data_IF_867533612763
#
_entry.id   IF_867533612763
#
_cell.length_a   1.000
_cell.length_b   1.000
_cell.length_c   1.000
_cell.angle_alpha   90.00
_cell.angle_beta   90.00
_cell.angle_gamma   90.00
#
_symmetry.space_group_name_H-M   'P 1'
#
loop_
_entity.id
_entity.type
_entity.pdbx_description
1 polymer ?
#
# COMPACT_ATOMS: atom_id res chain seq x y z
N UNK A 1 2.19 1.67 -7.69
CA UNK A 1 0.90 1.41 -8.87
C UNK A 1 0.74 0.16 -8.66
N UNK A 2 -1.04 -0.56 -8.44
CA UNK A 2 -1.10 -1.84 -8.07
C UNK A 2 -1.89 -2.43 -9.21
N UNK A 3 -1.97 -1.68 -10.31
CA UNK A 3 -2.18 -2.27 -11.97
C UNK A 3 -2.01 -4.17 -12.35
N UNK A 4 -0.41 -3.90 -11.37
CA UNK A 4 -0.06 -5.27 -11.37
C UNK A 4 -0.54 -6.31 -10.82
N UNK A 5 -0.80 -6.60 -9.82
CA UNK A 5 -1.79 -7.17 -8.89
C UNK A 5 -3.44 -6.93 -9.60
N UNK A 6 -3.68 -6.11 -9.81
CA UNK A 6 -5.21 -6.50 -9.96
C UNK A 6 -5.50 -7.26 -11.22
N UNK A 7 -4.57 -6.52 -12.32
CA UNK A 7 -4.74 -6.92 -13.95
C UNK A 7 -4.31 -8.60 -13.51
N UNK A 8 -3.26 -8.70 -13.06
CA UNK A 8 -2.40 -10.08 -12.67
C UNK A 8 -3.65 -11.15 -12.37
N UNK A 9 -4.07 -10.68 -11.24
CA UNK A 9 -5.44 -11.05 -10.79
C UNK A 9 -6.93 -11.88 -11.57
N UNK A 10 -6.91 -11.02 -12.25
CA UNK A 10 -8.13 -10.96 -13.58
C UNK A 10 -7.55 -12.28 -14.61
N UNK A 11 -6.21 -11.91 -15.12
CA UNK A 11 -5.81 -13.06 -15.97
C UNK A 11 -5.58 -14.70 -15.75
N UNK A 12 -5.12 -14.44 -14.37
CA UNK A 12 -5.07 -15.74 -13.45
C UNK A 12 -6.56 -16.34 -13.35
N UNK A 13 -7.41 -15.84 -13.01
CA UNK A 13 -8.70 -16.15 -13.10
C UNK A 13 -9.37 -17.20 -14.03
N UNK A 14 -8.60 -15.74 -15.46
CA UNK A 14 -9.08 -16.32 -16.56
C UNK A 14 -8.12 -17.59 -17.32
N UNK A 15 -7.25 -17.65 -16.10
CA UNK A 15 -6.77 -19.16 -16.79
C UNK A 15 -5.30 -18.93 -17.10
N UNK A 16 -4.84 -18.21 -17.32
CA UNK A 16 -3.61 -17.58 -17.51
C UNK A 16 -2.49 -17.59 -16.30
N UNK A 17 -1.13 -18.52 -16.93
CA UNK A 17 -0.31 -18.47 -15.78
C UNK A 17 0.72 -17.05 -15.93
N UNK A 18 0.44 -16.44 -14.98
CA UNK A 18 1.01 -15.29 -14.28
C UNK A 18 2.38 -14.85 -13.88
N UNK A 19 3.32 -14.21 -14.18
CA UNK A 19 4.43 -14.03 -13.18
C UNK A 19 4.62 -12.93 -12.92
N UNK A 20 4.76 -12.08 -11.78
CA UNK A 20 4.85 -10.57 -11.30
C UNK A 20 6.47 -10.57 -11.72
N UNK A 21 7.02 -9.51 -11.89
CA UNK A 21 8.39 -9.24 -11.90
C UNK A 21 8.06 -7.91 -10.92
N UNK A 22 9.00 -8.05 -10.02
CA UNK A 22 9.24 -6.57 -9.13
C UNK A 22 10.67 -6.45 -8.25
N UNK A 23 11.01 -5.02 -8.78
CA UNK A 23 12.32 -4.44 -8.56
C UNK A 23 12.69 -4.49 -6.78
N UNK A 24 11.22 -4.39 -6.12
CA UNK A 24 11.51 -4.15 -4.92
C UNK A 24 12.10 -5.66 -4.44
N UNK A 25 13.29 -6.04 -3.18
CA UNK A 25 13.40 -7.33 -3.43
C UNK A 25 12.79 -7.87 -1.66
N UNK A 26 11.94 -6.78 -0.98
CA UNK A 26 11.43 -6.89 0.09
C UNK A 26 10.01 -7.69 -0.55
N UNK A 27 9.13 -6.94 -1.15
CA UNK A 27 7.96 -7.10 -0.75
C UNK A 27 7.14 -6.67 -2.33
N UNK A 28 5.81 -6.84 -2.40
CA UNK A 28 5.02 -6.20 -3.75
C UNK A 28 4.34 -5.06 -2.71
N UNK A 29 4.20 -4.53 -3.93
CA UNK A 29 3.34 -3.13 -2.80
C UNK A 29 3.75 -2.59 -1.45
N UNK A 30 4.71 -1.99 -1.64
CA UNK A 30 5.84 -1.55 -0.17
C UNK A 30 5.20 -0.76 0.21
N UNK A 31 3.99 0.25 -0.26
CA UNK A 31 3.51 1.33 0.51
C UNK A 31 2.44 0.89 1.59
N UNK A 32 1.82 -0.64 1.41
CA UNK A 32 1.41 -1.31 2.23
C UNK A 32 2.10 -1.77 3.89
N UNK A 33 1.52 -1.98 4.68
CA UNK A 33 1.82 -2.73 5.47
C UNK A 33 2.10 -3.74 4.73
N UNK A 34 3.36 -4.33 5.79
CA UNK A 34 3.54 -6.17 5.69
C UNK A 34 3.08 -7.34 5.45
N UNK A 35 2.21 -7.11 6.51
CA UNK A 35 0.98 -8.40 7.06
C UNK A 35 -0.12 -8.28 5.64
N UNK A 36 0.10 -6.91 4.94
CA UNK A 36 -1.17 -7.04 4.04
C UNK A 36 -0.84 -7.37 2.51
N UNK A 37 0.84 -7.02 2.71
CA UNK A 37 1.55 -7.18 0.66
C UNK A 37 1.27 -8.25 0.95
N UNK A 38 1.54 -9.88 2.05
CA UNK A 38 1.20 -10.86 2.37
C UNK A 38 0.45 -11.53 1.97
N UNK A 39 -0.65 -10.79 1.84
CA UNK A 39 -2.02 -11.50 1.52
C UNK A 39 -2.40 -11.29 -0.11
N UNK A 40 -1.70 -10.27 -0.28
CA UNK A 40 -1.52 -10.12 -1.86
C UNK A 40 -0.71 -10.87 -2.57
N UNK A 41 -0.07 -11.88 -2.24
CA UNK A 41 0.90 -12.57 -3.02
C UNK A 41 0.21 -13.89 -2.86
N UNK A 42 -0.96 -14.25 -2.20
CA UNK A 42 -1.80 -15.12 -2.23
C UNK A 42 -2.95 -15.20 -3.35
N UNK A 43 -2.80 -14.73 -4.20
CA UNK A 43 -3.71 -13.91 -5.45
C UNK A 43 -3.41 -15.30 -6.20
N UNK A 44 -2.47 -16.42 -6.41
CA UNK A 44 -2.46 -17.32 -7.79
C UNK A 44 -1.63 -17.31 -8.39
N UNK A 45 -0.41 -15.83 -8.34
CA UNK A 45 0.39 -15.71 -9.20
C UNK A 45 1.75 -16.25 -9.09
N UNK A 46 2.80 -16.12 -9.45
CA UNK A 46 4.06 -16.48 -9.16
C UNK A 46 4.89 -14.94 -9.01
N UNK A 47 5.37 -14.49 -7.71
CA UNK A 47 6.27 -13.61 -7.96
C UNK A 47 7.87 -14.00 -7.82
N UNK A 48 8.25 -13.13 -8.60
CA UNK A 48 9.46 -12.90 -8.82
C UNK A 48 10.33 -11.05 -8.27
N UNK A 49 10.74 -11.34 -6.97
CA UNK A 49 10.96 -10.03 -6.13
C UNK A 49 12.62 -9.78 -6.74
N UNK A 50 12.98 -8.10 -6.27
CA UNK A 50 14.37 -8.07 -6.43
C UNK A 50 14.60 -8.43 -8.17
N UNK A 51 14.00 -8.47 -8.93
CA UNK A 51 14.45 -8.66 -10.41
C UNK A 51 13.84 -7.43 -10.56
N UNK A 52 14.92 -6.80 -12.09
CA UNK A 52 14.73 -5.75 -13.15
C UNK A 52 14.91 -6.38 -14.32
N UNK A 53 13.80 -6.25 -15.05
CA UNK A 53 14.11 -6.03 -16.83
C UNK A 53 15.28 -5.31 -17.14
N UNK A 54 15.91 -6.06 -17.81
CA UNK A 54 17.12 -5.02 -18.73
C UNK A 54 16.98 -5.24 -20.33
N UNK A 55 16.39 -6.26 -20.56
CA UNK A 55 15.75 -5.76 -22.02
C UNK A 55 14.64 -7.43 -22.16
N UNK A 56 14.01 -6.53 -23.37
CA UNK A 56 13.06 -7.53 -23.99
C UNK A 56 13.04 -7.56 -25.52
N UNK A 57 12.95 -8.86 -26.54
CA UNK A 57 13.06 -9.15 -27.26
C UNK A 57 11.77 -10.06 -27.94
N UNK A 58 11.25 -9.71 -28.77
CA UNK A 58 9.89 -9.95 -29.54
C UNK A 58 10.13 -10.73 -30.58
N UNK A 59 9.90 -11.76 -30.56
CA UNK A 59 9.93 -13.07 -31.73
C UNK A 59 8.14 -12.71 -32.55
N UNK A 60 8.26 -11.92 -33.09
CA UNK A 60 6.68 -11.91 -33.67
C UNK A 60 6.08 -13.13 -34.64
N UNK A 61 6.64 -14.11 -35.39
CA UNK A 61 6.67 -15.34 -35.87
C UNK A 61 6.25 -16.15 -34.78
N UNK A 62 6.92 -16.46 -33.45
CA UNK A 62 6.44 -17.53 -32.68
C UNK A 62 5.33 -16.67 -31.86
N UNK A 63 5.37 -15.35 -31.74
CA UNK A 63 4.34 -14.61 -31.29
C UNK A 63 4.48 -14.85 -29.04
N UNK A 64 6.26 -14.35 -29.43
CA UNK A 64 6.88 -14.67 -27.77
C UNK A 64 7.51 -13.67 -27.40
N UNK A 65 7.73 -13.50 -26.13
CA UNK A 65 7.99 -12.07 -26.05
C UNK A 65 9.56 -13.29 -24.66
N UNK A 66 10.78 -12.61 -24.86
CA UNK A 66 12.25 -12.87 -23.85
C UNK A 66 12.59 -12.14 -23.38
N UNK A 67 12.40 -11.86 -22.09
CA UNK A 67 12.53 -11.29 -20.81
C UNK A 67 14.41 -11.40 -20.73
N UNK A 68 14.78 -10.76 -20.43
CA UNK A 68 16.22 -10.64 -19.28
C UNK A 68 16.30 -9.99 -18.25
N UNK A 69 16.25 -10.42 -17.54
CA UNK A 69 16.19 -10.53 -16.19
C UNK A 69 17.54 -10.57 -15.27
N UNK A 70 17.75 -9.47 -14.26
CA UNK A 70 19.09 -9.40 -13.55
C UNK A 70 17.97 -9.39 -11.70
N UNK A 71 19.09 -9.87 -10.64
CA UNK A 71 18.63 -9.73 -9.47
C UNK A 71 19.27 -8.22 -9.22
N UNK A 72 18.53 -7.56 -8.40
CA UNK A 72 18.46 -6.11 -7.43
C UNK A 72 19.37 -6.66 -6.61
N UNK A 73 20.24 -6.10 -6.04
CA UNK A 73 20.94 -6.40 -4.71
C UNK A 73 20.18 -5.55 -3.91
N UNK A 74 19.66 -6.58 -2.85
CA UNK A 74 19.20 -5.88 -1.78
C UNK A 74 20.01 -4.39 -1.23
N UNK A 75 19.36 -3.55 -0.81
CA UNK A 75 20.23 -2.25 0.27
C UNK A 75 19.34 -2.63 1.21
N UNK A 76 20.13 -2.74 2.46
CA UNK A 76 19.21 -3.07 3.74
C UNK A 76 18.85 -1.78 3.99
N UNK A 77 17.71 -2.21 4.79
CA UNK A 77 16.61 -0.70 5.46
C UNK A 77 16.94 0.05 6.50
N UNK A 78 17.65 1.57 5.40
CA UNK A 78 18.38 2.61 6.26
C UNK A 78 19.74 2.70 6.34
N UNK A 79 20.38 2.21 5.08
CA UNK A 79 21.58 2.14 4.51
C UNK A 79 21.56 3.17 3.36
N UNK A 80 22.92 4.07 3.51
CA UNK A 80 22.88 4.87 2.15
C UNK A 80 22.80 4.08 0.65
N UNK A 81 23.19 4.58 -0.45
CA UNK A 81 23.15 3.56 -1.74
C UNK A 81 24.29 3.48 -1.87
N UNK A 82 25.44 3.57 -0.80
CA UNK A 82 27.15 3.29 -0.85
C UNK A 82 27.48 2.45 0.11
N UNK A 83 26.66 1.65 0.81
CA UNK A 83 26.79 0.77 1.87
C UNK A 83 26.47 -0.18 1.24
N UNK A 84 28.31 -0.97 0.08
CA UNK A 84 27.96 -2.70 0.03
C UNK A 84 29.06 -2.90 0.08
N UNK A 85 28.85 -4.50 0.57
CA UNK A 85 29.49 -5.58 0.56
C UNK A 85 29.53 -6.36 -0.83
N UNK A 86 30.66 -6.53 -1.73
CA UNK A 86 30.75 -6.46 -2.91
C UNK A 86 30.75 -7.72 -3.49
N UNK A 87 30.15 -8.76 -2.61
CA UNK A 87 30.54 -10.11 -2.71
C UNK A 87 29.64 -11.07 -3.40
N UNK A 88 28.15 -10.95 -3.33
CA UNK A 88 27.32 -11.77 -4.19
C UNK A 88 27.39 -11.69 -6.06
N UNK A 89 27.19 -12.29 -6.24
CA UNK A 89 27.33 -12.28 -7.80
C UNK A 89 25.63 -12.14 -8.44
N UNK A 90 25.87 -11.79 -9.68
CA UNK A 90 24.48 -11.08 -10.49
C UNK A 90 23.86 -12.08 -10.76
N UNK A 91 22.80 -12.22 -10.69
CA UNK A 91 22.45 -13.30 -11.20
C UNK A 91 21.64 -13.07 -12.51
N UNK A 92 21.68 -13.51 -14.05
CA UNK A 92 21.08 -13.54 -15.13
C UNK A 92 20.04 -14.33 -15.00
N UNK A 93 19.17 -13.83 -15.35
CA UNK A 93 17.99 -15.30 -15.92
C UNK A 93 17.37 -14.74 -17.21
N UNK A 94 16.72 -15.88 -18.29
CA UNK A 94 15.25 -15.21 -19.26
C UNK A 94 14.34 -15.42 -18.80
N UNK A 95 13.31 -14.95 -18.75
CA UNK A 95 11.98 -15.15 -18.89
C UNK A 95 11.46 -15.45 -20.15
N UNK A 96 10.51 -16.18 -20.88
CA UNK A 96 9.68 -16.16 -21.78
C UNK A 96 8.15 -15.96 -21.49
N UNK A 97 7.35 -15.53 -22.06
CA UNK A 97 6.00 -14.92 -22.04
C UNK A 97 5.77 -14.79 -23.58
N UNK A 98 4.22 -15.47 -23.42
CA UNK A 98 3.43 -14.42 -24.52
C UNK A 98 3.01 -13.05 -24.83
N UNK A 99 2.27 -12.75 -23.91
CA UNK A 99 2.30 -11.29 -23.64
C UNK A 99 3.02 -10.33 -22.32
N UNK A 100 3.70 -9.71 -22.54
CA UNK A 100 4.05 -8.46 -21.37
C UNK A 100 3.23 -7.65 -21.10
N UNK A 101 2.74 -7.23 -19.92
CA UNK A 101 2.27 -6.03 -19.58
C UNK A 101 3.55 -5.18 -18.42
N UNK A 102 3.77 -4.34 -18.86
CA UNK A 102 4.35 -3.10 -18.75
C UNK A 102 3.67 -2.06 -17.23
N UNK A 103 4.06 -1.98 -15.77
CA UNK A 103 3.30 -1.76 -15.06
C UNK A 103 4.62 -0.94 -13.75
N UNK A 104 4.96 -0.56 -14.37
CA UNK A 104 6.56 0.29 -13.77
C UNK A 104 5.92 1.33 -12.52
N UNK A 105 5.05 1.98 -13.31
CA UNK A 105 4.50 3.60 -12.19
C UNK A 105 3.78 4.21 -13.50
N UNK A 106 3.43 5.64 -13.03
CA UNK A 106 2.91 6.50 -13.99
C UNK A 106 3.77 7.90 -13.45
N UNK A 107 3.45 8.96 -15.07
CA UNK A 107 4.48 9.94 -15.03
C UNK A 107 3.41 10.84 -15.06
N UNK A 108 3.92 12.68 -14.63
CA UNK A 108 3.11 13.27 -14.53
C UNK A 108 3.14 13.70 -16.18
N UNK A 109 1.49 13.93 -16.75
CA UNK A 109 1.60 14.23 -18.16
C UNK A 109 1.17 15.91 -18.40
N UNK A 110 2.93 16.55 -18.76
CA UNK A 110 2.78 17.67 -19.06
C UNK A 110 3.50 18.60 -19.78
N UNK A 111 3.12 17.21 -21.11
CA UNK A 111 3.71 17.77 -22.64
C UNK A 111 2.31 18.79 -23.16
N UNK A 112 3.11 19.86 -23.93
CA UNK A 112 2.20 20.58 -24.70
C UNK A 112 1.16 21.59 -23.61
N UNK A 113 1.66 22.00 -22.32
CA UNK A 113 0.52 22.63 -21.87
C UNK A 113 0.82 24.00 -21.46
N UNK A 114 1.95 24.54 -22.44
CA UNK A 114 2.71 26.25 -22.76
C UNK A 114 3.36 26.50 -20.90
N UNK A 115 3.78 25.84 -20.27
CA UNK A 115 4.20 25.91 -18.79
C UNK A 115 5.38 27.04 -19.03
N UNK A 116 5.85 26.79 -20.18
CA UNK A 116 7.17 27.79 -20.18
C UNK A 116 6.61 29.21 -20.56
N UNK A 117 5.33 29.25 -21.70
CA UNK A 117 4.77 30.75 -21.76
C UNK A 117 4.52 31.46 -20.34
N UNK A 118 4.06 30.99 -19.75
CA UNK A 118 4.04 31.73 -18.25
C UNK A 118 4.88 31.29 -16.84
N UNK A 119 6.05 30.88 -17.35
CA UNK A 119 7.58 30.89 -16.31
C UNK A 119 6.91 29.56 -15.24
N UNK A 120 5.89 28.63 -15.58
CA UNK A 120 6.15 27.43 -14.24
C UNK A 120 7.21 26.42 -15.03
N UNK A 121 7.89 26.29 -13.90
CA UNK A 121 8.95 25.42 -13.96
C UNK A 121 9.04 24.00 -13.26
N UNK A 122 8.92 22.95 -13.81
CA UNK A 122 8.84 21.81 -13.27
C UNK A 122 9.86 21.01 -12.12
N UNK A 123 9.65 20.20 -11.22
CA UNK A 123 10.51 19.72 -10.22
C UNK A 123 11.17 18.76 -11.03
N UNK A 124 12.40 18.23 -9.95
CA UNK A 124 12.83 16.92 -10.67
C UNK A 124 12.46 15.99 -11.10
N UNK A 125 10.86 15.10 -10.55
CA UNK A 125 9.84 14.50 -11.08
C UNK A 125 9.28 15.02 -12.12
N UNK A 126 9.23 16.09 -12.66
CA UNK A 126 8.52 16.66 -13.94
C UNK A 126 7.18 16.93 -13.39
N UNK A 127 6.78 17.25 -11.98
CA UNK A 127 5.77 17.48 -11.65
C UNK A 127 5.23 19.00 -11.76
N UNK A 128 3.82 19.41 -11.30
CA UNK A 128 3.82 21.33 -11.43
C UNK A 128 4.21 21.52 -9.49
N UNK A 129 5.24 21.94 -9.57
CA UNK A 129 5.15 22.64 -8.15
C UNK A 129 3.73 23.59 -7.65
N UNK A 130 3.76 22.99 -6.01
CA UNK A 130 2.30 24.07 -5.90
C UNK A 130 2.37 24.47 -4.23
N UNK A 131 1.85 25.55 -3.90
CA UNK A 131 1.70 25.37 -2.60
C UNK A 131 0.42 24.98 -1.45
N UNK A 132 0.54 24.59 -0.13
CA UNK A 132 -0.67 24.03 0.52
C UNK A 132 -2.00 24.57 0.28
N UNK A 133 -2.38 25.14 -0.70
CA UNK A 133 -3.10 25.56 -1.37
C UNK A 133 -3.85 25.53 -3.06
N UNK A 134 -2.39 24.47 -3.26
CA UNK A 134 -2.65 23.89 -4.47
C UNK A 134 -2.27 24.79 -6.02
N UNK A 135 -1.88 26.09 -4.98
CA UNK A 135 -1.68 27.48 -6.31
C UNK A 135 0.21 27.35 -7.10
N UNK A 136 0.31 27.05 -7.68
CA UNK A 136 2.03 27.06 -8.49
C UNK A 136 2.40 28.90 -8.32
N UNK A 137 3.85 29.04 -8.84
CA UNK A 137 4.20 29.83 -8.67
C UNK A 137 3.59 31.25 -9.66
N UNK A 138 2.24 31.29 -10.17
CA UNK A 138 1.54 32.18 -10.72
C UNK A 138 0.04 31.86 -10.09
N UNK A 139 -0.15 33.13 -9.64
CA UNK A 139 -1.44 33.46 -8.60
C UNK A 139 -2.63 32.76 -9.22
N UNK A 140 -2.85 32.84 -10.33
CA UNK A 140 -4.16 33.01 -10.82
C UNK A 140 -4.51 31.28 -11.70
N UNK A 141 -2.81 30.45 -11.66
CA UNK A 141 -2.54 28.95 -11.87
C UNK A 141 -2.90 28.10 -10.93
N UNK A 142 -3.87 27.01 -10.94
CA UNK A 142 -3.36 26.35 -9.52
C UNK A 142 -3.54 24.86 -10.46
N UNK A 143 -2.69 23.53 -9.86
CA UNK A 143 -2.69 22.46 -10.42
C UNK A 143 -3.26 21.54 -8.91
N UNK A 144 -3.68 20.55 -9.81
CA UNK A 144 -4.24 19.18 -8.82
C UNK A 144 -4.11 17.93 -9.50
N UNK A 145 -4.06 17.00 -8.73
CA UNK A 145 -3.99 15.28 -9.58
C UNK A 145 -2.80 14.53 -9.41
N UNK A 146 -2.76 13.63 -10.46
CA UNK A 146 -1.45 13.36 -11.06
C UNK A 146 -0.31 14.17 -11.08
N UNK A 147 -0.55 15.42 -12.00
CA UNK A 147 0.44 16.19 -11.99
C UNK A 147 1.07 16.56 -10.92
N UNK A 148 0.62 16.76 -10.18
CA UNK A 148 1.16 17.48 -8.59
C UNK A 148 2.16 16.38 -7.64
N UNK A 149 2.61 17.32 -6.50
CA UNK A 149 3.20 16.44 -5.55
C UNK A 149 1.41 15.59 -5.11
N UNK A 150 2.18 14.52 -3.72
CA UNK A 150 1.18 13.05 -3.73
C UNK A 150 0.75 12.05 -4.19
N UNK A 151 -0.50 11.55 -3.60
CA UNK A 151 -0.90 9.70 -3.90
C UNK A 151 -1.37 9.82 -5.07
N UNK A 152 -1.22 9.37 -6.32
CA UNK A 152 -1.59 9.30 -7.67
C UNK A 152 -3.16 8.33 -7.78
N UNK A 153 -4.27 9.28 -6.75
CA UNK A 153 -5.59 8.48 -6.59
C UNK A 153 -6.70 9.34 -6.93
N UNK A 154 -7.58 8.65 -7.64
CA UNK A 154 -8.77 9.83 -8.11
C UNK A 154 -9.28 10.52 -7.29
N UNK A 155 -9.52 10.31 -6.31
CA UNK A 155 -10.61 10.35 -5.52
C UNK A 155 -9.57 11.37 -4.55
N UNK A 156 -8.17 11.48 -4.60
CA UNK A 156 -7.45 13.04 -4.15
C UNK A 156 -7.29 13.72 -5.09
N UNK A 157 -7.88 13.55 -6.49
CA UNK A 157 -7.26 14.59 -7.54
C UNK A 157 -8.62 15.25 -6.99
N UNK A 158 -10.22 14.37 -6.68
CA UNK A 158 -11.79 15.10 -6.95
C UNK A 158 -11.23 15.82 -5.34
N UNK A 159 -10.88 15.42 -4.11
CA UNK A 159 -10.87 16.30 -3.40
C UNK A 159 -10.12 17.36 -3.49
N UNK A 160 -8.83 17.10 -3.87
CA UNK A 160 -7.99 18.91 -4.44
C UNK A 160 -8.73 19.79 -5.32
N UNK A 161 -9.31 18.94 -6.25
CA UNK A 161 -10.59 19.95 -7.01
C UNK A 161 -11.28 20.86 -6.33
N UNK A 162 -12.17 19.99 -5.38
CA UNK A 162 -13.42 20.56 -4.57
C UNK A 162 -12.57 21.67 -3.93
N UNK A 163 -11.39 21.18 -3.10
CA UNK A 163 -10.64 22.29 -2.66
C UNK A 163 -10.54 23.58 -3.27
N UNK A 164 -9.50 23.23 -4.97
CA UNK A 164 -9.16 24.91 -5.43
C UNK A 164 -10.64 25.42 -5.68
N UNK A 165 -11.86 24.85 -5.75
CA UNK A 165 -12.92 25.41 -5.97
C UNK A 165 -13.34 26.53 -4.80
N UNK A 166 -13.56 25.58 -3.69
CA UNK A 166 -14.00 26.43 -2.74
C UNK A 166 -12.73 27.81 -2.69
N UNK A 167 -11.42 27.55 -2.40
CA UNK A 167 -10.33 28.46 -2.29
C UNK A 167 -10.76 29.45 -3.85
N UNK A 168 -11.07 29.30 -4.76
CA UNK A 168 -11.54 30.73 -5.79
C UNK A 168 -12.78 31.41 -5.94
N UNK A 169 -14.03 30.18 -4.76
CA UNK A 169 -14.90 31.07 -4.61
C UNK A 169 -15.34 31.94 -3.45
N UNK A 170 -13.96 32.28 -2.83
CA UNK A 170 -13.50 33.32 -1.54
C UNK A 170 -13.96 32.60 -0.31
N UNK A 171 -14.07 30.83 -0.37
CA UNK A 171 -14.53 30.28 0.75
C UNK A 171 -13.54 29.85 1.50
N UNK A 172 -13.83 29.14 2.93
CA UNK A 172 -12.57 28.52 3.73
C UNK A 172 -12.21 27.67 3.14
N UNK A 173 -10.79 27.08 2.48
CA UNK A 173 -10.37 25.82 1.37
C UNK A 173 -10.49 25.33 2.71
N UNK A 174 -10.88 23.68 2.22
CA UNK A 174 -11.02 22.70 3.14
C UNK A 174 -9.67 21.73 3.11
N UNK A 175 -9.32 21.68 4.26
CA UNK A 175 -7.89 21.28 4.84
C UNK A 175 -8.09 19.72 4.32
N UNK A 176 -7.15 19.71 3.39
CA UNK A 176 -6.98 18.54 2.48
C UNK A 176 -5.85 17.29 3.85
N UNK A 177 -6.00 16.00 4.32
CA UNK A 177 -5.50 15.41 5.16
C UNK A 177 -4.97 14.41 4.30
N UNK A 178 -3.87 14.55 4.07
CA UNK A 178 -3.19 13.33 2.76
C UNK A 178 -3.11 11.92 4.09
N UNK A 179 -3.34 12.17 5.12
CA UNK A 179 -3.11 11.32 5.85
C UNK A 179 -3.98 10.16 5.87
N UNK A 180 -5.26 10.71 5.69
CA UNK A 180 -6.62 10.47 5.44
C UNK A 180 -7.33 10.05 4.55
N UNK A 181 -6.61 9.68 3.64
CA UNK A 181 -7.17 9.48 2.04
C UNK A 181 -6.23 7.86 2.12
N UNK A 182 -7.74 7.24 1.72
CA UNK A 182 -7.65 5.29 1.52
C UNK A 182 -6.61 5.40 0.12
N UNK A 183 -6.40 4.08 0.60
CA UNK A 183 -5.35 3.18 -0.55
C UNK A 183 -6.17 2.24 -0.60
N UNK A 184 -6.54 1.94 -2.17
CA UNK A 184 -7.28 0.47 -2.36
C UNK A 184 -7.08 -0.56 -2.97
N UNK A 185 -7.23 -1.60 -3.14
CA UNK A 185 -6.40 -2.57 -4.07
C UNK A 185 -7.74 -3.08 -4.90
N UNK A 186 -7.94 -4.00 -5.92
CA UNK A 186 -9.42 -4.42 -6.27
C UNK A 186 -8.99 -5.83 -6.47
N UNK A 187 -8.57 -6.52 -6.07
CA UNK A 187 -8.41 -7.99 -5.93
C UNK A 187 -9.34 -8.65 -5.48
N UNK A 188 -9.19 -10.22 -5.10
CA UNK A 188 -10.21 -10.78 -4.30
C UNK A 188 -9.47 -11.74 -3.24
N UNK A 189 -9.33 -11.42 -2.09
CA UNK A 189 -9.99 -10.47 -1.29
C UNK A 189 -9.56 -8.79 -1.34
N UNK A 190 -10.12 -8.07 -1.56
CA UNK A 190 -9.75 -6.58 -1.99
C UNK A 190 -9.29 -6.59 -0.67
N UNK A 191 -8.28 -4.98 -0.93
CA UNK A 191 -7.37 -4.77 0.27
C UNK A 191 -7.20 -3.32 0.25
N UNK A 192 -7.25 -2.76 1.67
CA UNK A 192 -7.66 -1.60 1.56
C UNK A 192 -6.44 -1.07 2.71
N UNK A 193 -5.83 0.37 2.96
CA UNK A 193 -5.13 1.13 3.72
C UNK A 193 -4.85 2.51 3.75
N UNK A 194 -5.21 3.08 5.34
CA UNK A 194 -5.01 4.60 5.63
C UNK A 194 -4.11 4.76 6.64
N UNK A 195 -3.59 6.20 6.23
CA UNK A 195 -2.68 6.37 7.81
C UNK A 195 -1.39 6.05 7.15
N UNK A 196 -0.62 6.25 8.38
CA UNK A 196 0.72 5.41 8.19
C UNK A 196 1.25 3.76 8.67
N UNK A 197 2.06 3.32 8.18
CA UNK A 197 2.13 1.83 7.93
C UNK A 197 2.67 1.63 9.47
N UNK A 198 2.96 0.05 9.84
CA UNK A 198 3.33 0.19 11.20
C UNK A 198 5.04 0.20 10.68
N UNK A 199 5.24 -0.08 9.99
CA UNK A 199 7.21 0.41 9.46
C UNK A 199 7.60 1.97 9.13
N UNK A 200 6.54 2.66 8.88
CA UNK A 200 6.50 4.18 9.00
C UNK A 200 6.73 4.58 10.27
N UNK A 201 5.69 4.28 11.17
CA UNK A 201 5.70 4.03 12.71
C UNK A 201 7.36 4.25 13.35
N UNK A 202 7.55 2.87 13.12
CA UNK A 202 9.01 2.39 13.28
C UNK A 202 9.99 3.53 12.93
N UNK A 203 10.25 3.72 11.97
CA UNK A 203 11.32 4.27 10.90
C UNK A 203 11.16 6.00 11.64
N UNK A 204 9.71 6.51 11.76
CA UNK A 204 9.73 7.62 12.62
C UNK A 204 9.48 8.11 13.89
N UNK A 205 9.86 6.88 14.75
CA UNK A 205 10.25 6.69 16.16
C UNK A 205 8.64 7.13 17.05
N UNK A 206 7.74 6.35 16.00
CA UNK A 206 6.47 6.98 16.32
C UNK A 206 5.88 5.38 17.90
N UNK A 207 5.47 6.12 18.81
CA UNK A 207 5.23 4.70 19.68
C UNK A 207 3.82 4.11 19.43
N UNK A 208 3.70 3.42 18.50
CA UNK A 208 2.76 2.61 18.10
C UNK A 208 1.98 1.64 19.34
N UNK A 209 2.48 0.88 19.75
CA UNK A 209 2.63 -0.03 20.87
C UNK A 209 1.40 0.92 21.61
N UNK A 210 1.68 2.10 22.12
CA UNK A 210 0.99 3.16 23.03
C UNK A 210 -0.51 3.80 22.41
N UNK A 211 0.08 4.11 21.10
CA UNK A 211 -1.02 4.27 20.19
C UNK A 211 -1.89 3.36 20.18
N UNK A 212 -1.83 2.05 20.04
CA UNK A 212 -2.66 0.69 19.47
C UNK A 212 -3.57 0.57 20.83
N UNK A 213 -2.61 0.27 22.59
CA UNK A 213 -3.04 0.15 23.48
C UNK A 213 -4.25 1.61 23.84
N UNK A 214 -4.21 2.85 24.02
CA UNK A 214 -4.87 3.86 23.86
C UNK A 214 -6.28 3.57 23.36
N UNK A 215 -6.11 3.20 21.89
CA UNK A 215 -7.40 2.36 21.01
C UNK A 215 -8.35 1.55 21.39
N UNK A 216 -7.44 0.52 21.73
CA UNK A 216 -8.09 -0.65 22.84
C UNK A 216 -8.56 -0.15 24.04
N UNK A 217 -8.24 0.52 25.13
CA UNK A 217 -9.17 1.24 26.03
C UNK A 217 -9.75 2.12 25.73
N UNK A 218 -10.26 2.66 24.25
CA UNK A 218 -11.81 3.29 23.92
C UNK A 218 -12.55 2.60 23.38
N UNK A 219 -12.28 1.33 22.74
CA UNK A 219 -12.98 0.15 22.20
C UNK A 219 -12.25 -0.86 22.28
N UNK A 220 -12.55 -2.40 22.65
CA UNK A 220 -12.35 -3.15 23.21
C UNK A 220 -12.03 -4.23 21.74
N UNK A 221 -13.24 -3.58 20.75
CA UNK A 221 -13.04 -4.49 19.48
C UNK A 221 -11.92 -4.10 18.30
N UNK A 222 -11.33 -3.05 18.80
CA UNK A 222 -10.27 -2.54 18.03
C UNK A 222 -8.66 -4.28 18.02
N UNK A 223 -8.58 -4.78 19.25
CA UNK A 223 -8.03 -5.81 19.73
C UNK A 223 -8.41 -6.71 18.11
N UNK A 224 -9.55 -6.91 17.61
CA UNK A 224 -10.06 -7.83 16.85
C UNK A 224 -9.15 -7.35 15.25
N UNK A 225 -8.58 -6.73 15.13
CA UNK A 225 -8.41 -5.87 14.11
C UNK A 225 -6.91 -5.27 14.06
N UNK A 226 -6.15 -6.05 15.18
CA UNK A 226 -4.70 -5.54 15.11
C UNK A 226 -3.95 -6.86 14.79
N UNK A 227 -3.01 -6.43 14.63
CA UNK A 227 -1.63 -7.67 14.59
C UNK A 227 -1.82 -8.72 15.70
N UNK A 228 -1.19 -10.09 15.29
CA UNK A 228 -1.15 -11.37 16.09
C UNK A 228 -0.34 -11.07 17.28
N UNK A 229 1.09 -9.66 17.13
CA UNK A 229 1.90 -9.50 18.64
C UNK A 229 0.71 -8.70 19.61
N UNK A 230 -0.52 -7.94 19.03
CA UNK A 230 -1.08 -7.45 20.24
C UNK A 230 -2.06 -8.17 20.76
N UNK A 231 -2.64 -9.03 19.56
CA UNK A 231 -3.80 -10.34 20.24
C UNK A 231 -3.15 -11.24 21.43
N UNK A 232 -1.96 -11.55 21.12
CA UNK A 232 -1.51 -12.18 22.27
C UNK A 232 -0.56 -11.68 23.54
N UNK A 233 -0.18 -10.55 23.36
CA UNK A 233 0.05 -9.62 24.52
C UNK A 233 -1.21 -9.41 25.83
N UNK A 234 -0.63 -9.57 26.83
CA UNK A 234 -1.11 -10.40 28.15
C UNK A 234 -2.14 -8.79 28.59
N UNK A 235 -1.22 -7.40 28.26
CA UNK A 235 -2.01 -6.17 28.75
C UNK A 235 -3.05 -5.78 27.57
N UNK A 236 -2.92 -5.73 26.95
CA UNK A 236 -3.89 -5.71 25.59
C UNK A 236 -5.35 -6.15 25.79
N UNK A 237 -5.19 -7.52 25.75
CA UNK A 237 -6.18 -8.67 26.28
C UNK A 237 -6.64 -8.11 27.32
N UNK A 238 -6.40 -8.30 28.50
CA UNK A 238 -6.98 -7.63 29.49
C UNK A 238 -7.46 -6.14 29.40
N UNK A 239 -6.90 -5.34 28.49
CA UNK A 239 -7.68 -4.03 28.77
C UNK A 239 -8.75 -3.88 27.83
N UNK A 240 -8.71 -4.51 26.76
CA UNK A 240 -9.60 -4.97 25.61
C UNK A 240 -10.86 -5.58 26.49
N UNK A 241 -10.56 -6.90 27.72
CA UNK A 241 -11.91 -7.33 28.47
C UNK A 241 -12.60 -6.20 29.25
N UNK A 242 -11.16 -5.76 30.00
CA UNK A 242 -12.22 -4.26 30.87
C UNK A 242 -13.30 -3.42 30.16
N UNK A 243 -13.30 -3.43 28.51
CA UNK A 243 -13.97 -2.47 27.61
C UNK A 243 -15.20 -3.36 27.52
N UNK A 244 -14.62 -4.32 26.83
CA UNK A 244 -16.04 -5.94 26.38
C UNK A 244 -15.77 -7.21 26.46
N UNK A 245 -16.46 -7.66 26.93
CA UNK A 245 -16.56 -8.91 27.68
C UNK A 245 -16.21 -10.17 26.30
N UNK A 246 -17.07 -9.88 25.40
CA UNK A 246 -16.83 -10.63 24.23
C UNK A 246 -15.34 -10.76 23.48
N UNK A 247 -14.57 -9.92 23.62
CA UNK A 247 -12.95 -9.55 23.15
C UNK A 247 -12.62 -11.23 23.05
N UNK A 248 -12.74 -11.63 23.98
CA UNK A 248 -12.15 -13.61 24.38
C UNK A 248 -12.62 -14.29 23.15
N UNK A 249 -13.53 -13.83 22.24
CA UNK A 249 -13.81 -14.94 20.60
C UNK A 249 -12.48 -14.37 20.02
N UNK A 250 -11.82 -12.88 20.15
CA UNK A 250 -10.77 -12.64 18.82
C UNK A 250 -9.43 -12.65 19.58
N UNK A 251 -9.03 -12.91 20.52
CA UNK A 251 -7.66 -13.44 21.56
C UNK A 251 -7.41 -14.51 21.33
N UNK A 252 -6.34 -14.96 21.11
CA UNK A 252 -5.22 -16.51 21.11
C UNK A 252 -5.91 -17.71 21.69
N UNK A 253 -6.04 -18.93 21.31
CA UNK A 253 -6.92 -20.11 21.52
C UNK A 253 -6.57 -19.99 23.03
N UNK A 254 -5.76 -19.53 23.66
CA UNK A 254 -5.59 -20.24 25.39
C UNK A 254 -6.60 -19.35 25.80
N UNK A 255 -6.91 -18.19 25.42
CA UNK A 255 -7.65 -17.22 26.07
C UNK A 255 -9.23 -17.81 25.67
N UNK A 256 -9.53 -17.64 24.81
CA UNK A 256 -10.83 -18.31 23.78
C UNK A 256 -11.33 -19.93 24.52
N UNK A 257 -10.08 -20.40 24.87
CA UNK A 257 -10.08 -22.10 25.70
C UNK A 257 -10.71 -21.65 27.28
N UNK A 258 -10.66 -20.42 27.99
CA UNK A 258 -10.27 -20.16 29.00
C UNK A 258 -11.79 -19.55 29.17
N UNK A 259 -11.85 -18.68 28.23
CA UNK A 259 -13.53 -18.29 28.15
C UNK A 259 -14.62 -19.37 28.06
N UNK A 260 -14.48 -20.47 27.55
CA UNK A 260 -15.14 -21.43 27.25
C UNK A 260 -15.42 -22.25 28.77
N UNK A 261 -13.88 -22.28 29.48
CA UNK A 261 -14.16 -22.81 30.79
C UNK A 261 -14.78 -22.04 31.79
N UNK A 262 -14.91 -20.18 31.88
CA UNK A 262 -14.86 -19.95 32.47
C UNK A 262 -16.70 -19.30 32.16
N UNK A 263 -17.39 -19.43 31.04
CA UNK A 263 -18.81 -19.26 30.64
C UNK A 263 -19.65 -20.48 30.62
N UNK A 264 -18.90 -21.76 30.58
CA UNK A 264 -20.09 -23.11 30.47
C UNK A 264 -21.38 -22.41 30.97
N UNK A 265 -21.73 -21.78 32.06
CA UNK A 265 -22.73 -22.14 32.57
C UNK A 265 -23.83 -20.23 32.38
N UNK A 266 -22.94 -20.01 31.63
CA UNK A 266 -23.93 -18.82 30.79
C UNK A 266 -24.11 -18.02 29.51
N UNK A 267 -23.92 -19.30 28.80
CA UNK A 267 -25.12 -19.35 27.45
C UNK A 267 -25.74 -20.35 27.58
N UNK A 268 -27.14 -19.96 28.50
CA UNK A 268 -28.34 -20.48 28.04
C UNK A 268 -28.92 -19.88 27.28
N UNK A 269 -29.02 -20.52 26.29
CA UNK A 269 -29.96 -20.50 24.79
C UNK A 269 -29.82 -21.59 24.27
N UNK A 270 -29.91 -22.98 23.90
CA UNK A 270 -30.50 -23.59 22.65
C UNK A 270 -30.89 -25.57 23.33
N UNK A 271 -31.86 -25.13 24.44
CA UNK A 271 -32.86 -25.83 24.36
C UNK A 271 -34.09 -26.06 23.59
N UNK A 272 -33.54 -26.14 22.09
CA UNK A 272 -35.09 -26.75 21.17
C UNK A 272 -34.70 -28.20 20.80
N UNK A 273 -35.68 -29.13 21.28
CA UNK A 273 -35.21 -30.45 20.92
C UNK A 273 -35.79 -30.75 19.17
#
# INVERSE_FOLDING_TARGET
MQFNVELGSVFTRLGSQVTVLESNPDRISPFLDQEVSQILEKQGMTFKLGVSVQNGHVDTLQKKVTLEVESVRSIPTGGSPHDHDGSSPMVRQSIKAEVVLVCIGRRPFTHHLGLENVGIKLDSKGRIPVNDQLQTSVPTIYAIGDVVRGPMLAHKAEEEGFAVAEHLAGRSSPHLNYNAIPNVIYTHPEVASIGQTEQELIANSIPYRELMLEAVKNNGYVLKYANEVFKKDAEFVKEALKCNGFVLEYSEELYQARMQYCYHGAYLGNDYH
#
